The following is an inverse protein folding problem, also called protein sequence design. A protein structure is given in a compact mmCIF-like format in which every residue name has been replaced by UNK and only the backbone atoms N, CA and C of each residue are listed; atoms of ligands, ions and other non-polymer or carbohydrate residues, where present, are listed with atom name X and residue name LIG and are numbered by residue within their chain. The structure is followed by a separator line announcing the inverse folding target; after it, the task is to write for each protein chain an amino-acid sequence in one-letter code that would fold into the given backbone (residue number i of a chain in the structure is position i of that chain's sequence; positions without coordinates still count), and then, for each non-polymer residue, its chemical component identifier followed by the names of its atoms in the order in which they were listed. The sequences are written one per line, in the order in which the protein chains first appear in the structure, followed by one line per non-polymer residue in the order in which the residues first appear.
data_IF_409937396476
#
_entry.id   IF_409937396476
#
_cell.length_a   1.000
_cell.length_b   1.000
_cell.length_c   1.000
_cell.angle_alpha   90.00
_cell.angle_beta   90.00
_cell.angle_gamma   90.00
#
_symmetry.space_group_name_H-M   'P 1'
#
loop_
_entity.id
_entity.type
_entity.pdbx_description
1 polymer ?
#
# COMPACT_ATOMS: atom_id res chain seq x y z
N UNK A 1 -51.30 3.68 -36.24
CA UNK A 1 -51.72 2.16 -35.83
C UNK A 1 -52.25 1.60 -36.90
N UNK A 2 -51.76 0.25 -36.40
CA UNK A 2 -50.87 -0.02 -34.97
C UNK A 2 -49.86 -0.86 -35.45
N UNK A 3 -49.35 -1.42 -34.19
CA UNK A 3 -47.50 -2.01 -34.24
C UNK A 3 -47.45 -3.74 -34.26
N UNK A 4 -46.31 -3.57 -34.72
CA UNK A 4 -45.88 -5.17 -34.24
C UNK A 4 -43.92 -5.30 -33.65
N UNK A 5 -43.63 -5.61 -32.98
CA UNK A 5 -42.23 -5.26 -32.47
C UNK A 5 -41.69 -6.85 -32.64
N UNK A 6 -40.53 -6.83 -32.87
CA UNK A 6 -39.15 -8.19 -33.42
C UNK A 6 -37.92 -7.56 -32.68
N UNK A 7 -38.12 -7.46 -31.51
CA UNK A 7 -36.47 -7.66 -30.79
C UNK A 7 -35.62 -8.49 -31.31
N UNK A 8 -34.63 -7.51 -31.58
CA UNK A 8 -33.07 -8.75 -31.57
C UNK A 8 -32.00 -7.68 -31.30
N UNK A 9 -31.38 -7.38 -30.18
CA UNK A 9 -30.11 -7.90 -30.11
C UNK A 9 -29.52 -7.74 -28.53
N UNK A 10 -29.91 -8.60 -27.65
CA UNK A 10 -29.55 -8.91 -26.30
C UNK A 10 -28.58 -10.09 -26.59
N UNK A 11 -27.31 -10.05 -27.34
CA UNK A 11 -26.21 -11.30 -26.69
C UNK A 11 -25.47 -11.00 -25.71
N UNK A 12 -26.01 -11.22 -24.20
CA UNK A 12 -24.85 -11.69 -23.57
C UNK A 12 -23.79 -11.37 -23.26
N UNK A 13 -23.55 -9.98 -22.52
CA UNK A 13 -22.57 -10.08 -21.56
C UNK A 13 -23.00 -11.09 -20.90
N UNK A 14 -22.40 -12.12 -20.50
CA UNK A 14 -21.78 -13.23 -19.63
C UNK A 14 -20.63 -11.86 -18.68
N UNK A 15 -21.44 -11.37 -17.56
CA UNK A 15 -20.62 -10.51 -16.57
C UNK A 15 -19.07 -10.49 -16.66
N UNK A 16 -18.66 -10.10 -16.66
CA UNK A 16 -16.89 -10.20 -15.93
C UNK A 16 -16.98 -10.89 -14.55
N UNK A 17 -18.29 -10.29 -13.40
CA UNK A 17 -18.94 -10.83 -12.58
C UNK A 17 -18.77 -12.42 -12.90
N UNK A 18 -19.64 -12.60 -13.50
CA UNK A 18 -20.05 -14.56 -14.09
C UNK A 18 -18.34 -15.07 -13.52
N UNK A 19 -17.69 -14.45 -13.99
CA UNK A 19 -15.99 -15.19 -14.75
C UNK A 19 -15.33 -14.72 -12.91
N UNK A 20 -15.34 -13.79 -12.26
CA UNK A 20 -14.40 -13.74 -11.42
C UNK A 20 -15.43 -14.10 -10.46
N UNK A 21 -16.44 -14.95 -10.37
CA UNK A 21 -17.57 -15.77 -9.70
C UNK A 21 -16.95 -17.30 -9.46
N UNK A 22 -17.14 -17.42 -11.25
CA UNK A 22 -16.12 -18.60 -11.09
C UNK A 22 -14.79 -19.23 -11.11
N UNK A 23 -14.10 -18.14 -11.45
CA UNK A 23 -12.50 -18.20 -10.09
C UNK A 23 -12.21 -17.97 -8.96
N UNK A 24 -13.15 -17.30 -7.99
CA UNK A 24 -13.57 -17.61 -6.84
C UNK A 24 -13.70 -19.04 -6.72
N UNK A 25 -15.03 -19.23 -7.01
CA UNK A 25 -15.18 -20.69 -6.27
C UNK A 25 -14.41 -21.96 -6.43
N UNK A 26 -13.05 -21.56 -7.58
CA UNK A 26 -12.97 -22.87 -7.58
C UNK A 26 -11.31 -22.78 -7.57
N UNK A 27 -11.26 -21.64 -6.69
CA UNK A 27 -10.23 -21.37 -5.75
C UNK A 27 -10.20 -21.70 -4.47
N UNK A 28 -11.48 -21.65 -3.69
CA UNK A 28 -12.14 -22.08 -2.76
C UNK A 28 -12.38 -23.34 -2.56
N UNK A 29 -12.65 -24.20 -3.86
CA UNK A 29 -12.66 -25.88 -3.36
C UNK A 29 -11.34 -26.87 -3.14
N UNK A 30 -10.41 -26.16 -3.17
CA UNK A 30 -9.03 -27.33 -3.80
C UNK A 30 -7.86 -26.62 -2.53
N UNK A 31 -8.40 -25.75 -1.59
CA UNK A 31 -8.14 -25.33 -0.34
C UNK A 31 -8.61 -25.25 0.89
N UNK A 32 -7.92 -26.41 1.96
CA UNK A 32 -8.15 -26.29 3.07
C UNK A 32 -7.63 -25.18 3.89
N UNK A 33 -7.60 -24.34 3.67
CA UNK A 33 -7.43 -22.66 4.30
C UNK A 33 -8.92 -22.39 5.07
N UNK A 34 -8.88 -21.77 6.09
CA UNK A 34 -9.96 -21.35 6.94
C UNK A 34 -9.36 -19.78 7.40
N UNK A 35 -9.67 -18.67 6.01
CA UNK A 35 -9.58 -18.06 6.06
C UNK A 35 -10.57 -17.25 5.94
N UNK A 36 -10.97 -16.66 7.25
CA UNK A 36 -12.75 -16.77 7.89
C UNK A 36 -13.37 -14.94 7.38
N UNK A 37 -12.46 -14.49 6.03
CA UNK A 37 -13.15 -13.61 5.22
C UNK A 37 -14.54 -13.75 4.99
N UNK A 38 -15.20 -12.38 4.99
CA UNK A 38 -16.63 -12.69 4.17
C UNK A 38 -16.55 -11.94 2.77
N UNK A 39 -17.64 -13.35 2.25
CA UNK A 39 -17.66 -12.95 0.51
C UNK A 39 -17.94 -11.72 0.22
N UNK A 40 -18.59 -10.62 1.55
CA UNK A 40 -19.09 -9.30 1.28
C UNK A 40 -17.43 -8.57 1.23
N UNK A 41 -16.73 -8.70 2.21
CA UNK A 41 -15.53 -8.27 1.93
C UNK A 41 -14.60 -7.84 0.95
N UNK A 42 -14.68 -9.37 0.28
CA UNK A 42 -13.88 -9.57 -1.06
C UNK A 42 -14.72 -9.05 -2.17
N UNK A 43 -15.83 -9.00 -2.57
CA UNK A 43 -16.18 -7.91 -3.30
C UNK A 43 -16.33 -6.51 -3.11
N UNK A 44 -16.45 -5.96 -2.03
CA UNK A 44 -15.86 -4.66 -1.23
C UNK A 44 -14.46 -4.29 -1.76
N UNK A 45 -13.99 -5.29 -1.81
CA UNK A 45 -12.27 -4.90 -1.88
C UNK A 45 -12.23 -4.83 -3.53
N UNK A 46 -12.85 -5.75 -4.25
CA UNK A 46 -12.78 -5.50 -5.89
C UNK A 46 -13.73 -4.35 -6.89
N UNK A 47 -14.75 -3.82 -5.88
CA UNK A 47 -15.24 -2.96 -6.51
C UNK A 47 -14.96 -1.63 -6.47
N UNK A 48 -14.24 -1.64 -4.93
CA UNK A 48 -13.14 -0.10 -4.65
C UNK A 48 -11.99 -0.10 -5.65
N UNK A 49 -11.59 -1.28 -6.30
CA UNK A 49 -10.23 -1.26 -7.22
C UNK A 49 -10.77 -0.25 -8.57
N UNK A 50 -12.07 -0.70 -9.28
CA UNK A 50 -12.01 -0.27 -10.42
C UNK A 50 -12.88 1.59 -10.20
N UNK A 51 -13.32 1.90 -9.28
CA UNK A 51 -13.52 3.41 -8.48
C UNK A 51 -12.31 4.12 -8.31
N UNK A 52 -11.79 3.37 -7.59
CA UNK A 52 -10.29 4.18 -7.56
C UNK A 52 -9.44 4.33 -8.61
N UNK A 53 -9.74 3.69 -9.82
CA UNK A 53 -8.45 4.28 -10.92
C UNK A 53 -9.10 6.22 -10.85
N UNK A 54 -10.11 6.51 -11.03
CA UNK A 54 -10.54 7.71 -11.70
C UNK A 54 -10.62 8.60 -10.20
N UNK A 55 -11.13 7.97 -9.11
CA UNK A 55 -10.78 8.92 -7.71
C UNK A 55 -9.36 8.89 -7.84
N UNK A 56 -8.26 7.90 -7.88
CA UNK A 56 -6.58 8.70 -7.41
C UNK A 56 -6.29 9.32 -8.17
N UNK A 57 -6.99 9.43 -9.81
CA UNK A 57 -5.87 10.90 -10.68
C UNK A 57 -6.87 12.24 -10.00
N UNK A 58 -7.97 11.89 -9.63
CA UNK A 58 -9.00 13.28 -9.14
C UNK A 58 -8.33 13.80 -7.69
N UNK A 59 -7.92 12.48 -6.69
CA UNK A 59 -7.39 12.70 -5.32
C UNK A 59 -6.00 13.51 -5.55
N UNK A 60 -4.66 12.96 -6.32
CA UNK A 60 -3.77 13.17 -6.86
C UNK A 60 -3.87 14.99 -7.02
N UNK A 61 -4.75 15.01 -7.85
CA UNK A 61 -4.82 16.25 -8.39
C UNK A 61 -5.26 17.70 -7.99
N UNK A 62 -6.22 16.95 -6.32
CA UNK A 62 -6.37 17.80 -5.56
C UNK A 62 -5.90 17.82 -4.37
N UNK A 63 -5.08 17.12 -3.93
CA UNK A 63 -3.90 17.47 -3.37
C UNK A 63 -2.58 18.67 -2.97
N UNK A 64 -2.75 19.43 -1.86
CA UNK A 64 -1.89 20.40 -1.70
C UNK A 64 -0.31 19.90 -1.11
N UNK A 65 0.20 19.34 -1.92
CA UNK A 65 1.27 18.75 -2.17
C UNK A 65 2.58 20.02 -1.47
N UNK A 66 2.09 20.84 -1.59
CA UNK A 66 3.31 22.14 -1.11
C UNK A 66 3.06 22.29 0.29
N UNK A 67 2.57 22.30 0.68
CA UNK A 67 1.78 22.68 2.09
C UNK A 67 1.86 21.63 3.00
N UNK A 68 1.86 20.29 2.41
CA UNK A 68 2.28 18.70 3.15
C UNK A 68 4.11 18.76 3.37
N UNK A 69 4.83 19.29 2.44
CA UNK A 69 6.03 18.78 2.22
C UNK A 69 7.00 20.13 3.61
N UNK A 70 6.04 21.33 3.30
CA UNK A 70 6.83 22.00 4.40
C UNK A 70 6.21 21.99 6.04
N UNK A 71 5.64 20.99 5.97
CA UNK A 71 5.07 20.85 7.66
C UNK A 71 5.53 19.24 8.14
N UNK A 72 6.08 18.08 7.02
CA UNK A 72 6.74 16.84 6.92
C UNK A 72 7.99 16.63 7.26
N UNK A 73 9.13 18.20 6.69
CA UNK A 73 10.39 17.60 6.03
C UNK A 73 11.13 17.62 7.19
N UNK A 74 11.10 17.97 7.92
CA UNK A 74 11.85 17.79 9.41
C UNK A 74 11.38 16.03 9.85
N UNK A 75 10.97 15.25 9.38
CA UNK A 75 10.61 14.06 9.68
C UNK A 75 11.23 12.46 8.35
N UNK A 76 11.38 13.62 7.46
CA UNK A 76 11.90 12.73 6.28
C UNK A 76 13.15 11.98 6.22
N UNK A 77 14.22 12.87 6.60
CA UNK A 77 15.22 12.22 6.85
C UNK A 77 15.17 11.41 7.91
N UNK A 78 14.46 11.72 8.50
CA UNK A 78 14.84 10.75 9.89
C UNK A 78 14.18 9.38 9.56
N UNK A 79 12.85 8.99 8.67
CA UNK A 79 12.89 8.02 8.57
C UNK A 79 13.38 7.07 8.04
N UNK A 80 14.46 7.51 6.68
CA UNK A 80 15.67 7.03 5.74
C UNK A 80 16.81 6.59 6.88
N UNK A 81 17.26 7.47 7.47
CA UNK A 81 17.88 7.21 8.64
C UNK A 81 17.66 5.63 9.40
N UNK A 82 16.47 5.64 9.92
CA UNK A 82 15.65 4.38 11.03
C UNK A 82 15.70 3.51 9.90
N UNK A 83 15.32 3.40 8.81
CA UNK A 83 15.29 2.53 7.87
C UNK A 83 16.59 1.55 7.78
N UNK A 84 17.80 2.09 7.27
CA UNK A 84 18.87 1.88 6.98
C UNK A 84 20.15 1.28 8.71
N UNK A 85 19.95 2.05 9.50
CA UNK A 85 19.98 1.53 10.66
C UNK A 85 20.21 0.71 12.08
N UNK A 86 18.34 0.98 12.11
CA UNK A 86 17.70 0.18 12.77
C UNK A 86 16.91 -1.07 12.36
N UNK A 87 17.16 -1.49 11.11
CA UNK A 87 16.39 -2.26 10.38
C UNK A 87 17.34 -3.46 9.60
N UNK A 88 17.50 -4.43 10.19
CA UNK A 88 18.20 -5.89 9.51
C UNK A 88 18.40 -7.41 9.51
N UNK A 89 18.32 -8.05 8.67
CA UNK A 89 17.95 -9.43 7.99
C UNK A 89 16.47 -8.97 7.42
N UNK A 90 15.93 -8.01 7.09
CA UNK A 90 15.05 -8.11 5.96
C UNK A 90 15.40 -8.93 4.53
N UNK A 91 14.79 -10.26 3.75
CA UNK A 91 15.02 -10.70 3.08
C UNK A 91 13.57 -10.73 2.20
N UNK A 92 13.93 -11.63 0.79
CA UNK A 92 12.74 -12.08 0.33
C UNK A 92 12.01 -12.88 0.80
N UNK A 93 10.64 -12.99 0.60
CA UNK A 93 9.51 -13.70 1.13
C UNK A 93 9.66 -15.14 1.25
N UNK A 94 10.59 -15.55 0.48
CA UNK A 94 10.73 -16.92 0.25
C UNK A 94 11.51 -17.66 1.59
N UNK A 95 12.81 -17.01 2.00
CA UNK A 95 13.71 -16.57 2.16
C UNK A 95 13.73 -16.09 4.20
N UNK A 96 12.78 -15.13 4.09
CA UNK A 96 12.38 -14.73 5.29
C UNK A 96 12.00 -15.82 6.64
N UNK A 97 13.02 -15.38 7.26
CA UNK A 97 13.13 -15.80 9.07
C UNK A 97 12.57 -14.76 10.11
N UNK A 98 12.10 -14.61 10.55
CA UNK A 98 11.10 -13.95 11.56
C UNK A 98 12.12 -13.96 13.10
N UNK A 99 13.31 -14.47 13.36
CA UNK A 99 14.03 -14.69 13.92
C UNK A 99 15.66 -14.37 13.72
N UNK A 100 15.87 -13.72 12.82
CA UNK A 100 16.75 -13.29 12.05
C UNK A 100 16.73 -12.02 12.02
N UNK A 101 15.32 -11.60 11.58
CA UNK A 101 15.29 -10.13 11.25
C UNK A 101 15.30 -9.41 12.78
N UNK A 102 16.22 -8.11 12.50
CA UNK A 102 15.70 -7.38 13.94
C UNK A 102 15.46 -5.63 13.48
N UNK A 103 14.22 -5.69 14.28
CA UNK A 103 13.67 -3.80 14.24
C UNK A 103 14.10 -3.72 15.61
N UNK A 104 14.85 -2.74 15.78
CA UNK A 104 15.39 -2.07 16.77
C UNK A 104 13.83 -1.94 17.60
N UNK A 105 14.46 -0.90 19.16
CA UNK A 105 12.93 -0.49 19.66
C UNK A 105 12.86 0.81 19.24
N UNK A 106 13.96 1.66 18.97
CA UNK A 106 13.94 3.11 17.95
C UNK A 106 13.33 2.93 16.96
N UNK A 107 13.03 2.04 16.20
CA UNK A 107 12.47 1.42 14.66
C UNK A 107 10.89 1.30 14.80
N UNK A 108 10.76 0.89 15.88
CA UNK A 108 9.40 0.23 16.39
C UNK A 108 8.57 1.78 17.07
N UNK A 109 9.59 2.57 18.24
CA UNK A 109 9.29 3.70 18.65
C UNK A 109 8.44 4.66 17.45
N UNK A 110 9.48 4.85 16.78
CA UNK A 110 9.89 6.15 15.47
C UNK A 110 8.38 5.49 14.74
N UNK A 111 8.22 4.14 13.98
CA UNK A 111 7.08 4.01 13.50
C UNK A 111 5.73 3.97 13.98
N UNK A 112 5.71 3.97 15.10
CA UNK A 112 4.59 4.31 15.94
C UNK A 112 4.22 5.82 15.97
N UNK A 113 4.89 6.15 16.78
CA UNK A 113 5.36 7.74 16.59
C UNK A 113 4.80 8.76 15.61
N UNK A 114 5.39 8.16 14.51
CA UNK A 114 5.39 8.92 12.93
C UNK A 114 3.71 8.79 12.37
N UNK A 115 3.54 7.40 12.73
CA UNK A 115 1.46 7.27 12.35
C UNK A 115 1.28 7.74 13.28
N UNK A 116 0.90 7.88 15.02
CA UNK A 116 0.29 8.70 15.80
C UNK A 116 0.35 10.16 15.23
N UNK A 117 1.77 10.61 14.83
CA UNK A 117 1.90 12.09 14.12
C UNK A 117 0.99 12.69 12.88
N UNK A 118 1.43 11.61 11.96
CA UNK A 118 0.77 12.27 10.96
C UNK A 118 -1.27 11.73 11.07
N UNK A 119 -1.67 10.97 11.94
CA UNK A 119 -2.91 11.03 12.43
C UNK A 119 -3.99 12.39 13.02
N UNK A 120 -2.72 12.65 14.33
CA UNK A 120 -2.93 13.66 15.20
C UNK A 120 -3.24 14.94 13.75
N UNK A 121 -2.16 15.19 12.62
CA UNK A 121 -2.46 16.03 11.70
C UNK A 121 -3.38 15.97 10.94
N UNK A 122 -3.76 15.22 10.26
CA UNK A 122 -4.98 14.71 9.59
C UNK A 122 -6.29 15.20 10.58
N UNK A 123 -6.36 15.11 11.69
CA UNK A 123 -7.32 15.14 12.45
C UNK A 123 -7.54 16.65 13.19
N UNK A 124 -6.19 17.24 12.84
CA UNK A 124 -6.39 18.77 12.99
C UNK A 124 -6.55 19.67 12.09
N UNK A 125 -7.19 18.94 10.83
CA UNK A 125 -7.23 19.62 9.62
C UNK A 125 -6.39 19.82 8.48
N UNK A 126 -4.81 19.33 9.07
CA UNK A 126 -3.77 19.09 8.51
C UNK A 126 -3.82 18.12 7.42
N UNK A 127 -3.33 18.79 6.18
CA UNK A 127 -3.49 17.41 4.82
C UNK A 127 -4.68 17.06 4.84
N UNK A 128 -5.59 18.28 4.50
CA UNK A 128 -7.37 17.58 4.41
C UNK A 128 -7.34 16.56 3.42
N UNK A 129 -6.55 17.04 2.43
CA UNK A 129 -6.53 15.83 0.44
C UNK A 129 -6.20 14.21 0.95
N UNK A 130 -5.80 14.04 2.25
CA UNK A 130 -4.88 12.71 2.67
C UNK A 130 -6.19 12.07 3.96
N UNK A 131 -7.27 12.80 4.00
CA UNK A 131 -8.20 12.27 5.33
C UNK A 131 -9.08 11.05 4.53
N UNK A 132 -9.35 10.67 3.22
CA UNK A 132 -9.41 9.81 2.63
C UNK A 132 -8.62 8.36 3.40
N UNK A 133 -7.40 8.64 3.93
CA UNK A 133 -6.85 7.36 4.30
C UNK A 133 -7.10 7.54 5.86
N UNK A 134 -6.93 8.30 6.42
CA UNK A 134 -7.34 8.54 8.22
C UNK A 134 -8.19 7.21 8.80
N UNK A 135 -9.08 7.14 8.42
CA UNK A 135 -9.83 6.02 8.41
C UNK A 135 -8.93 4.64 8.92
N UNK A 136 -8.21 4.39 7.93
CA UNK A 136 -7.14 3.11 7.55
C UNK A 136 -6.22 3.13 8.77
N UNK A 137 -5.51 4.54 8.64
CA UNK A 137 -4.62 4.84 9.21
C UNK A 137 -5.00 4.02 10.99
N UNK A 138 -6.17 5.38 11.73
CA UNK A 138 -6.43 5.28 12.45
C UNK A 138 -6.68 3.44 13.20
N UNK A 139 -7.29 2.43 12.07
CA UNK A 139 -7.32 0.89 11.93
C UNK A 139 -6.39 0.76 12.39
N UNK A 140 -5.26 0.65 11.16
CA UNK A 140 -3.90 0.25 11.52
C UNK A 140 -3.34 0.43 12.62
N UNK A 141 -3.40 1.67 13.04
CA UNK A 141 -3.02 1.96 14.67
C UNK A 141 -3.23 0.98 15.90
N UNK A 142 -5.11 0.78 15.92
CA UNK A 142 -5.50 0.19 16.78
C UNK A 142 -5.19 -1.50 16.81
N UNK A 143 -5.31 -2.05 15.65
CA UNK A 143 -4.35 -3.30 15.72
C UNK A 143 -3.11 -3.89 15.90
N UNK A 144 -2.50 -2.26 15.26
CA UNK A 144 -0.99 -2.98 16.01
C UNK A 144 -1.22 -2.66 17.98
N UNK A 145 -1.87 -1.86 18.60
CA UNK A 145 -1.90 -1.67 19.92
C UNK A 145 -2.48 -2.90 20.71
N UNK A 146 -3.16 -3.70 19.74
CA UNK A 146 -3.77 -4.70 19.95
C UNK A 146 -3.25 -6.19 19.41
N UNK A 147 -1.96 -6.12 18.90
CA UNK A 147 -1.32 -6.94 18.53
C UNK A 147 -1.84 -7.76 17.95
N UNK A 148 -2.69 -7.49 16.54
CA UNK A 148 -3.26 -7.72 15.40
C UNK A 148 -2.18 -7.89 14.41
N UNK A 149 -1.36 -7.86 14.56
CA UNK A 149 -0.55 -7.77 13.36
C UNK A 149 -0.75 -8.01 11.43
N UNK A 150 -1.47 -9.14 11.81
CA UNK A 150 -2.08 -9.57 10.95
C UNK A 150 -2.85 -8.50 9.80
N UNK A 151 -3.88 -7.53 10.58
CA UNK A 151 -4.46 -6.67 10.11
C UNK A 151 -3.79 -5.07 10.15
N UNK A 152 -3.40 -4.71 11.15
CA UNK A 152 -2.26 -4.04 11.14
C UNK A 152 -1.49 -3.55 9.51
N UNK A 153 -0.80 -4.79 9.27
CA UNK A 153 -0.42 -5.38 7.79
C UNK A 153 -1.31 -4.61 6.69
N UNK A 154 -2.29 -5.16 6.50
CA UNK A 154 -3.41 -4.54 5.92
C UNK A 154 -3.60 -3.53 5.27
N UNK A 155 -4.09 -2.71 6.57
CA UNK A 155 -4.23 -1.13 6.43
C UNK A 155 -2.91 0.06 6.50
N UNK A 156 -1.64 -0.47 6.21
CA UNK A 156 -0.89 0.26 6.22
C UNK A 156 -0.69 -0.15 4.78
N UNK A 157 -0.25 -1.47 4.05
CA UNK A 157 0.02 -1.56 3.04
C UNK A 157 -1.11 -0.59 2.03
N UNK A 158 -2.46 -0.82 2.50
CA UNK A 158 -3.55 -0.37 1.74
C UNK A 158 -3.56 1.47 1.63
N UNK A 159 -2.64 1.70 2.15
CA UNK A 159 -2.75 3.50 2.09
C UNK A 159 -1.31 3.48 1.32
N UNK A 160 0.00 3.06 1.27
CA UNK A 160 1.06 2.68 0.94
C UNK A 160 1.08 2.84 -0.31
N UNK A 161 -0.15 1.60 -1.05
CA UNK A 161 -0.60 1.08 -2.69
C UNK A 161 -1.22 2.42 -2.83
N UNK A 162 -1.99 3.23 -2.41
CA UNK A 162 -2.48 4.62 -2.99
C UNK A 162 -1.50 5.44 -3.20
N UNK A 163 -0.76 5.87 -2.60
CA UNK A 163 0.35 7.10 -2.39
C UNK A 163 1.39 6.40 -3.39
N UNK A 164 1.55 5.06 -3.59
CA UNK A 164 2.49 4.73 -4.48
C UNK A 164 1.98 4.76 -5.85
N UNK A 165 0.90 4.74 -6.36
CA UNK A 165 -0.18 4.40 -7.51
C UNK A 165 0.02 6.19 -7.24
N UNK A 166 -0.14 7.10 -7.47
CA UNK A 166 -0.10 8.45 -7.46
C UNK A 166 1.54 8.74 -7.51
N UNK A 167 2.54 8.18 -7.35
CA UNK A 167 4.00 8.35 -7.30
C UNK A 167 3.99 8.05 -8.97
N UNK A 168 3.54 6.73 -9.24
CA UNK A 168 3.86 5.61 -10.52
C UNK A 168 3.24 6.38 -11.20
N UNK A 169 1.82 7.21 -11.22
CA UNK A 169 0.97 7.62 -12.00
C UNK A 169 2.43 9.30 -12.69
N UNK A 170 2.74 9.98 -11.23
CA UNK A 170 3.48 11.27 -11.53
C UNK A 170 5.14 11.00 -12.68
N UNK A 171 5.35 9.99 -12.38
CA UNK A 171 6.31 9.31 -13.32
C UNK A 171 6.27 8.74 -14.49
N UNK A 172 4.88 8.70 -14.92
CA UNK A 172 4.34 7.87 -15.96
C UNK A 172 5.05 6.47 -16.13
N UNK A 173 4.84 5.88 -14.73
CA UNK A 173 5.12 4.59 -15.24
C UNK A 173 3.17 3.32 -15.68
N UNK A 174 3.48 2.88 -16.08
CA UNK A 174 2.04 2.44 -16.66
C UNK A 174 1.12 1.57 -15.93
N UNK A 175 0.11 1.19 -15.25
CA UNK A 175 -0.57 0.09 -14.69
C UNK A 175 -0.67 -1.14 -16.42
N UNK A 176 -0.70 -2.25 -15.81
CA UNK A 176 -1.02 -3.36 -16.82
C UNK A 176 -2.42 -3.25 -16.91
N UNK A 177 -2.51 -4.04 -18.19
CA UNK A 177 -4.26 -4.06 -18.59
C UNK A 177 -5.32 -4.07 -17.88
N UNK A 178 -5.64 -4.29 -16.27
CA UNK A 178 -5.88 -5.36 -15.62
C UNK A 178 -5.80 -3.80 -14.02
N UNK A 179 -5.36 -3.13 -14.73
CA UNK A 179 -5.38 -1.86 -13.64
C UNK A 179 -4.21 -1.83 -12.74
N UNK A 180 -3.50 -2.84 -12.58
CA UNK A 180 -2.20 -2.46 -11.20
C UNK A 180 -1.05 -2.31 -11.95
N UNK A 181 -0.27 -1.86 -10.84
CA UNK A 181 0.96 -2.00 -11.42
C UNK A 181 1.92 -3.31 -11.28
N UNK A 182 2.74 -3.18 -12.22
CA UNK A 182 4.18 -4.06 -11.71
C UNK A 182 4.47 -4.05 -10.67
N UNK A 183 5.40 -4.90 -9.96
CA UNK A 183 6.71 -4.81 -9.12
C UNK A 183 7.29 -4.09 -9.46
N UNK A 184 7.86 -4.47 -10.50
CA UNK A 184 9.44 -3.43 -11.31
C UNK A 184 8.86 -1.62 -11.65
N UNK A 185 7.86 -1.51 -11.82
CA UNK A 185 7.56 -0.12 -11.84
C UNK A 185 7.02 0.76 -10.51
N UNK A 186 6.56 0.44 -9.87
CA UNK A 186 6.19 1.22 -8.30
C UNK A 186 7.75 0.79 -7.68
N UNK A 187 8.90 -0.39 -7.31
CA UNK A 187 10.49 -0.38 -6.99
C UNK A 187 10.66 0.93 -7.50
N UNK A 188 10.22 1.01 -9.45
CA UNK A 188 11.09 2.16 -10.35
C UNK A 188 10.78 3.37 -9.78
N UNK A 189 9.54 3.82 -9.63
CA UNK A 189 9.08 5.13 -9.08
C UNK A 189 9.57 5.17 -7.85
N UNK A 190 9.70 4.24 -6.76
CA UNK A 190 9.89 5.15 -6.11
C UNK A 190 11.97 5.37 -5.84
N UNK A 191 12.50 4.51 -6.06
CA UNK A 191 13.86 4.70 -6.37
C UNK A 191 14.23 6.26 -7.41
N UNK A 192 13.57 6.80 -8.13
CA UNK A 192 13.41 7.79 -9.28
C UNK A 192 13.40 8.66 -8.36
N UNK A 193 12.18 8.91 -6.69
CA UNK A 193 11.87 9.78 -6.02
C UNK A 193 12.76 10.01 -5.44
N UNK A 194 13.19 9.03 -4.69
CA UNK A 194 14.76 8.94 -3.61
C UNK A 194 15.67 9.82 -4.31
N UNK A 195 16.38 9.10 -5.08
CA UNK A 195 17.43 9.87 -5.93
C UNK A 195 17.38 11.16 -6.28
N UNK A 196 16.04 11.83 -6.72
CA UNK A 196 16.02 13.54 -6.91
C UNK A 196 15.80 14.24 -5.29
N UNK A 197 15.47 13.37 -4.35
CA UNK A 197 15.23 14.18 -2.84
C UNK A 197 16.15 14.49 -2.41
N UNK A 198 17.48 13.38 -2.42
CA UNK A 198 18.94 13.40 -1.89
C UNK A 198 19.08 13.88 -0.32
N UNK A 199 19.20 13.08 0.49
CA UNK A 199 19.01 12.35 1.65
C UNK A 199 20.70 12.64 2.09
N UNK A 200 20.81 13.68 3.06
CA UNK A 200 22.17 13.99 3.92
C UNK A 200 22.80 12.57 4.16
N UNK A 201 23.92 11.75 3.76
CA UNK A 201 24.70 11.00 4.22
C UNK A 201 23.86 9.59 3.80
N UNK A 202 23.10 9.34 3.44
CA UNK A 202 21.99 8.04 2.91
C UNK A 202 22.12 7.84 1.51
N UNK A 203 22.72 6.57 1.08
CA UNK A 203 22.85 6.30 -0.70
C UNK A 203 21.82 5.50 -0.85
N UNK A 204 20.66 6.13 -1.99
CA UNK A 204 19.71 5.50 -2.89
C UNK A 204 19.90 3.32 -2.87
N UNK A 205 21.29 3.02 -2.73
CA UNK A 205 21.74 2.25 -2.28
C UNK A 205 21.50 1.09 -1.16
N UNK A 206 21.43 1.88 0.13
CA UNK A 206 21.28 1.72 0.91
C UNK A 206 19.65 1.28 1.70
N UNK A 207 18.96 2.33 0.87
CA UNK A 207 17.34 1.92 1.15
C UNK A 207 16.34 1.44 -0.05
N UNK A 208 17.25 1.12 -1.22
CA UNK A 208 16.32 0.12 -2.35
C UNK A 208 16.06 -0.99 -2.60
N UNK A 209 17.56 -1.95 -1.69
CA UNK A 209 17.18 -3.26 -1.84
C UNK A 209 16.32 -3.75 -0.50
N UNK A 210 16.69 -2.87 0.95
CA UNK A 210 15.76 -3.05 1.92
C UNK A 210 13.80 -3.03 1.26
N UNK A 211 13.80 -1.72 0.70
CA UNK A 211 12.27 -1.52 0.21
C UNK A 211 11.91 -2.55 -0.62
N UNK A 212 12.96 -3.27 -1.56
CA UNK A 212 12.54 -3.81 -2.46
C UNK A 212 11.54 -5.39 -2.18
N UNK A 213 12.96 -5.95 -1.20
CA UNK A 213 12.41 -6.83 -0.37
C UNK A 213 11.30 -6.77 0.13
N UNK A 214 10.90 -5.59 1.09
CA UNK A 214 9.96 -5.34 1.73
C UNK A 214 8.51 -5.10 0.92
N UNK A 215 8.89 -5.07 -0.38
CA UNK A 215 7.86 -4.69 -1.86
C UNK A 215 7.35 -6.04 -1.85
N UNK A 216 8.37 -7.42 -1.71
CA UNK A 216 8.14 -8.65 -2.27
C UNK A 216 7.15 -9.45 -1.12
N UNK A 217 7.24 -8.99 -0.05
CA UNK A 217 6.71 -9.39 1.08
C UNK A 217 5.22 -8.84 0.53
N UNK A 218 5.03 -7.23 0.55
CA UNK A 218 3.55 -7.16 0.22
C UNK A 218 3.20 -7.67 -1.09
N UNK A 219 3.58 -7.68 -1.79
CA UNK A 219 3.31 -8.58 -3.25
C UNK A 219 2.64 -10.30 -2.36
N UNK A 220 3.74 -11.04 -1.90
CA UNK A 220 3.13 -12.50 -1.31
C UNK A 220 1.95 -12.65 -0.90
N UNK A 221 1.38 -11.39 0.47
CA UNK A 221 0.24 -10.86 1.29
C UNK A 221 -0.83 -10.71 0.33
N UNK A 222 -1.01 -9.87 -0.47
CA UNK A 222 -1.84 -8.61 -1.69
C UNK A 222 -2.33 -9.95 -2.14
N UNK A 223 -1.55 -10.51 -2.93
CA UNK A 223 -1.66 -11.74 -3.49
C UNK A 223 -1.69 -13.34 -3.03
N UNK A 224 -2.11 -13.63 -1.55
CA UNK A 224 -2.91 -14.54 -0.95
C UNK A 224 -1.46 -15.49 -1.04
N UNK A 225 -0.10 -15.41 -1.21
CA UNK A 225 1.15 -16.54 -1.33
C UNK A 225 0.81 -17.32 -0.01
N UNK A 226 0.22 -18.52 0.22
CA UNK A 226 -0.07 -19.87 1.56
C UNK A 226 1.76 -19.63 2.08
N UNK A 227 2.71 -19.79 0.80
CA UNK A 227 3.50 -19.82 1.29
C UNK A 227 4.91 -18.86 2.15
N UNK A 228 4.70 -17.56 1.69
CA UNK A 228 5.86 -16.71 1.53
C UNK A 228 4.63 -15.50 2.25
N UNK A 229 3.28 -15.28 2.58
CA UNK A 229 2.78 -14.23 2.87
C UNK A 229 2.99 -13.94 4.44
N UNK A 230 3.99 -13.15 5.02
CA UNK A 230 3.94 -13.62 6.51
C UNK A 230 3.87 -12.36 6.99
N UNK A 231 2.65 -12.57 7.93
CA UNK A 231 2.02 -11.48 8.68
C UNK A 231 2.15 -11.31 9.93
N UNK A 232 3.38 -11.36 10.53
CA UNK A 232 4.00 -11.27 12.00
C UNK A 232 4.35 -9.27 12.35
N UNK A 233 4.08 -9.63 13.58
CA UNK A 233 4.97 -8.00 14.29
C UNK A 233 6.06 -7.40 13.24
N UNK A 234 6.80 -7.87 12.53
CA UNK A 234 8.13 -7.28 12.33
C UNK A 234 7.65 -6.64 10.78
N UNK A 235 6.80 -7.35 10.03
CA UNK A 235 6.39 -6.75 8.46
C UNK A 235 5.48 -5.70 8.68
N UNK A 236 4.39 -5.70 10.04
CA UNK A 236 3.60 -5.06 10.15
C UNK A 236 4.19 -3.20 10.81
N UNK A 237 5.17 -3.37 11.57
CA UNK A 237 6.49 -2.02 11.79
C UNK A 237 7.21 -2.16 10.60
N UNK A 238 7.76 -3.06 9.98
CA UNK A 238 7.88 -2.37 8.83
C UNK A 238 7.40 -1.52 7.60
N UNK A 239 5.71 -2.37 7.35
CA UNK A 239 4.86 -1.65 6.52
C UNK A 239 4.48 -0.13 7.11
N UNK A 240 4.75 -0.20 8.54
CA UNK A 240 4.38 1.52 9.09
C UNK A 240 5.66 1.94 8.78
N UNK A 241 6.97 1.75 8.62
CA UNK A 241 8.12 2.45 8.12
C UNK A 241 7.97 3.10 7.07
N UNK A 242 7.57 2.21 6.18
CA UNK A 242 7.79 2.06 4.52
C UNK A 242 6.87 2.99 3.81
N UNK A 243 5.69 2.71 4.65
CA UNK A 243 4.57 3.81 4.46
C UNK A 243 4.50 5.08 4.67
N UNK A 244 5.42 5.33 5.27
CA UNK A 244 6.20 6.68 5.66
C UNK A 244 6.98 7.73 5.25
N UNK A 245 8.13 5.99 4.86
CA UNK A 245 8.77 6.83 3.76
C UNK A 245 8.52 6.75 2.23
N UNK A 246 7.19 6.23 1.92
CA UNK A 246 6.57 6.33 0.88
C UNK A 246 5.79 7.55 1.10
N UNK A 247 5.14 8.37 2.06
CA UNK A 247 4.41 8.98 2.00
C UNK A 247 5.88 10.50 1.84
N UNK A 248 7.04 10.20 2.14
CA UNK A 248 8.00 11.46 1.77
C UNK A 248 8.56 11.55 0.41
N UNK A 249 8.48 10.16 0.18
CA UNK A 249 8.93 10.08 -1.76
C UNK A 249 7.51 11.11 -2.70
N UNK A 250 6.52 10.36 -2.55
CA UNK A 250 5.24 11.07 -2.56
C UNK A 250 5.10 12.75 -2.29
N UNK A 251 5.20 12.50 -1.42
CA UNK A 251 5.48 14.83 -0.69
C UNK A 251 6.14 15.32 -1.56
N UNK A 252 7.90 15.04 -1.31
CA UNK A 252 9.16 15.67 -2.47
C UNK A 252 8.96 15.59 -3.35
N UNK A 253 8.46 14.98 -4.54
CA UNK A 253 8.16 14.60 -5.74
C UNK A 253 6.56 15.76 -6.52
N UNK A 254 5.67 15.65 -5.70
CA UNK A 254 4.28 16.31 -5.88
C UNK A 254 4.39 17.93 -5.26
N UNK A 255 5.40 18.21 -4.54
CA UNK A 255 5.35 20.04 -4.15
C UNK A 255 6.12 20.71 -4.69
#
# INVERSE_FOLDING_TARGET
MPLDDGDNSEKTSSSIVDKAESAATQALTEVDLEVNLSEDTLISMYEAAEAVEDSRKTIRDSIDWRSLYNAVESYLEEVAEVIVNDIDGLESPEDYDPSEITVTPIAEQFAKNSTDSLIDELESGGYSDLNVYLDRLKAGRQHTRDADYGAATFYFISVQDGLMSMLCDYFGFSTNSDGYYERSDKVKAFAKAYDNAGYDGIETGDIIPPYQDFYDHRNAIVHGSPTSAHLDRDIALLSMLFLMLTLDAAVSEMA
#
